data_IF_852984215803
#
_entry.id   IF_852984215803
#
_cell.length_a   1.000
_cell.length_b   1.000
_cell.length_c   1.000
_cell.angle_alpha   90.00
_cell.angle_beta   90.00
_cell.angle_gamma   90.00
#
_symmetry.space_group_name_H-M   'P 1'
#
loop_
_entity.id
_entity.type
_entity.pdbx_description
1 polymer ?
#
# COMPACT_ATOMS: atom_id res chain seq x y z
N UNK A 1 66.26 -40.82 -14.59
CA UNK A 1 64.97 -39.77 -13.13
C UNK A 1 65.35 -38.90 -13.04
N UNK A 2 64.09 -37.82 -12.72
CA UNK A 2 64.31 -37.05 -12.25
C UNK A 2 64.70 -35.41 -12.75
N UNK A 3 63.91 -34.51 -12.86
CA UNK A 3 62.78 -33.80 -12.91
C UNK A 3 63.04 -32.71 -13.43
N UNK A 4 62.12 -31.78 -14.69
CA UNK A 4 62.17 -30.69 -14.88
C UNK A 4 61.30 -30.01 -14.48
N UNK A 5 61.36 -28.90 -13.20
CA UNK A 5 60.49 -28.36 -12.81
C UNK A 5 60.25 -27.55 -13.60
N UNK A 6 58.91 -27.20 -14.43
CA UNK A 6 58.66 -26.04 -15.00
C UNK A 6 57.85 -25.28 -14.09
N UNK A 7 58.50 -24.20 -13.26
CA UNK A 7 57.23 -22.96 -12.90
C UNK A 7 56.52 -22.05 -13.66
N UNK A 8 55.60 -22.88 -14.00
CA UNK A 8 54.52 -22.08 -14.97
C UNK A 8 53.49 -21.44 -13.70
N UNK A 9 53.86 -20.22 -13.63
CA UNK A 9 53.24 -19.27 -12.84
C UNK A 9 52.17 -18.78 -13.79
N UNK A 10 51.31 -19.63 -13.25
CA UNK A 10 49.75 -19.49 -13.33
C UNK A 10 48.91 -17.37 -13.10
N UNK A 11 48.57 -17.21 -14.41
CA UNK A 11 48.40 -15.31 -14.06
C UNK A 11 47.00 -15.86 -13.27
N UNK A 12 46.85 -15.86 -11.77
CA UNK A 12 45.43 -15.75 -11.23
C UNK A 12 45.82 -14.39 -10.99
N UNK A 13 44.86 -13.36 -12.09
CA UNK A 13 44.63 -12.10 -11.40
C UNK A 13 43.29 -11.79 -11.53
N UNK A 14 43.22 -11.82 -9.95
CA UNK A 14 42.42 -11.60 -9.43
C UNK A 14 40.95 -10.57 -10.31
N UNK A 15 39.90 -11.17 -10.54
CA UNK A 15 38.94 -9.72 -11.15
C UNK A 15 37.68 -9.69 -9.81
N UNK A 16 38.27 -9.10 -9.07
CA UNK A 16 37.79 -8.49 -8.01
C UNK A 16 37.62 -6.97 -8.07
N UNK A 17 38.07 -6.64 -8.92
CA UNK A 17 38.04 -5.01 -8.82
C UNK A 17 36.58 -4.20 -9.84
N UNK A 18 36.07 -5.03 -10.71
CA UNK A 18 34.84 -4.84 -11.41
C UNK A 18 33.30 -4.80 -10.75
N UNK A 19 33.06 -4.68 -9.54
CA UNK A 19 32.17 -5.07 -9.06
C UNK A 19 32.33 -3.38 -8.63
N UNK A 20 32.93 -2.59 -7.96
CA UNK A 20 32.79 -1.65 -7.12
C UNK A 20 32.39 -0.44 -8.26
N UNK A 21 32.64 -0.46 -9.46
CA UNK A 21 32.89 0.58 -10.60
C UNK A 21 30.90 0.05 -10.90
N UNK A 22 30.84 -0.68 -11.55
CA UNK A 22 29.75 -1.11 -12.56
C UNK A 22 28.17 -0.62 -11.68
N UNK A 23 27.90 0.45 -10.69
CA UNK A 23 26.45 0.98 -9.82
C UNK A 23 26.91 2.73 -10.10
N UNK A 24 27.78 3.16 -10.36
CA UNK A 24 28.19 4.91 -10.34
C UNK A 24 27.21 5.17 -11.24
N UNK A 25 26.64 4.85 -12.11
CA UNK A 25 25.76 5.43 -13.41
C UNK A 25 24.32 5.14 -12.59
N UNK A 26 24.05 3.66 -12.19
CA UNK A 26 22.91 3.46 -11.61
C UNK A 26 22.44 4.63 -10.12
N UNK A 27 23.47 5.07 -9.17
CA UNK A 27 23.95 5.83 -8.10
C UNK A 27 23.07 6.85 -8.54
N UNK A 28 24.24 7.57 -9.66
CA UNK A 28 23.85 9.13 -10.05
C UNK A 28 22.28 9.36 -10.57
N UNK A 29 22.14 8.44 -11.43
CA UNK A 29 20.77 8.28 -12.31
C UNK A 29 19.37 8.42 -11.23
N UNK A 30 19.48 7.69 -10.02
CA UNK A 30 18.57 7.54 -9.10
C UNK A 30 18.77 8.73 -8.48
N UNK A 31 19.93 9.05 -7.57
CA UNK A 31 19.86 10.63 -7.12
C UNK A 31 19.35 11.77 -8.29
N UNK A 32 19.54 11.57 -9.32
CA UNK A 32 19.20 12.82 -10.36
C UNK A 32 17.86 13.13 -10.49
N UNK A 33 17.14 11.64 -10.26
CA UNK A 33 15.64 11.56 -10.63
C UNK A 33 14.83 11.82 -9.30
N UNK A 34 15.26 11.28 -8.54
CA UNK A 34 15.02 11.20 -6.92
C UNK A 34 15.51 11.70 -6.25
N UNK A 35 15.63 13.52 -5.95
CA UNK A 35 16.88 13.92 -5.54
C UNK A 35 16.13 13.63 -3.85
N UNK A 36 17.27 13.48 -2.98
CA UNK A 36 16.70 13.54 -1.52
C UNK A 36 16.77 14.91 -0.85
N UNK A 37 16.46 14.95 -0.09
CA UNK A 37 16.43 15.88 0.95
C UNK A 37 17.51 15.88 1.74
N UNK A 38 18.30 17.50 2.06
CA UNK A 38 19.45 17.90 2.44
C UNK A 38 18.99 17.17 4.35
N UNK A 39 20.14 16.47 4.42
CA UNK A 39 20.28 16.04 6.20
C UNK A 39 20.01 17.04 6.79
N UNK A 40 18.98 16.08 7.83
CA UNK A 40 19.24 17.16 8.76
C UNK A 40 17.95 16.51 10.36
N UNK A 41 18.07 16.52 10.98
CA UNK A 41 17.51 15.99 12.63
C UNK A 41 16.29 15.64 12.12
N UNK A 42 15.29 16.80 11.36
CA UNK A 42 13.79 16.72 11.05
C UNK A 42 13.79 14.90 10.35
N UNK A 43 14.43 14.30 9.60
CA UNK A 43 14.60 13.47 8.70
C UNK A 43 14.84 12.18 9.52
N UNK A 44 15.74 12.08 10.78
CA UNK A 44 15.91 11.42 11.57
C UNK A 44 14.64 10.59 12.67
N UNK A 45 14.36 11.59 12.89
CA UNK A 45 12.98 11.63 13.88
C UNK A 45 12.09 12.47 13.45
N UNK A 46 10.38 11.98 14.16
CA UNK A 46 9.25 12.66 14.64
C UNK A 46 9.24 13.46 15.21
N UNK A 47 10.06 13.90 16.46
CA UNK A 47 10.26 14.81 17.53
C UNK A 47 10.97 16.16 16.50
N UNK A 48 11.08 16.34 15.79
CA UNK A 48 11.57 17.66 15.23
C UNK A 48 10.27 18.08 14.40
N UNK A 49 9.74 19.28 14.00
CA UNK A 49 9.30 19.48 12.72
C UNK A 49 10.00 19.61 11.51
N UNK A 50 9.20 19.02 10.25
CA UNK A 50 9.79 18.72 9.02
C UNK A 50 10.40 19.98 8.51
N UNK A 51 11.48 20.06 8.14
CA UNK A 51 12.50 21.13 7.79
C UNK A 51 12.05 21.19 6.18
N UNK A 52 10.58 22.05 6.06
CA UNK A 52 10.54 21.92 4.38
C UNK A 52 11.42 22.72 3.40
N UNK A 53 12.33 23.26 4.22
CA UNK A 53 13.72 23.81 3.70
C UNK A 53 15.15 22.67 2.68
N UNK A 54 14.56 21.93 3.42
CA UNK A 54 16.03 21.05 2.79
C UNK A 54 15.18 19.57 2.06
N UNK A 55 13.98 19.66 1.78
CA UNK A 55 13.27 18.64 0.65
C UNK A 55 13.95 19.40 -0.81
N UNK A 56 14.60 18.14 -1.88
CA UNK A 56 14.69 18.41 -3.25
C UNK A 56 13.68 17.83 -4.36
N UNK A 57 13.02 16.44 -3.91
CA UNK A 57 12.53 15.45 -4.54
C UNK A 57 11.43 15.13 -3.94
N UNK A 58 9.92 15.15 -4.95
CA UNK A 58 9.09 14.46 -4.58
C UNK A 58 8.48 13.44 -5.61
N UNK A 59 7.56 12.61 -4.85
CA UNK A 59 6.89 11.67 -5.80
C UNK A 59 5.88 11.30 -5.43
N UNK A 60 5.00 11.17 -6.66
CA UNK A 60 3.50 10.55 -6.87
C UNK A 60 3.20 9.21 -6.79
N UNK A 61 2.83 8.57 -5.81
CA UNK A 61 2.53 6.65 -6.06
C UNK A 61 1.78 6.87 -7.45
N UNK A 62 2.10 5.91 -7.91
CA UNK A 62 0.91 5.29 -9.58
C UNK A 62 0.66 4.06 -9.07
N UNK A 63 1.50 3.38 -8.39
CA UNK A 63 0.65 2.12 -7.85
C UNK A 63 0.39 1.65 -6.18
N UNK A 64 -0.88 1.85 -5.92
CA UNK A 64 -0.90 2.09 -4.27
C UNK A 64 -0.66 0.51 -3.71
N UNK A 65 -0.99 0.21 -2.24
CA UNK A 65 -0.40 -0.64 -1.84
C UNK A 65 0.85 -0.65 -1.42
N UNK A 66 1.36 0.18 -1.08
CA UNK A 66 2.63 0.22 -0.41
C UNK A 66 2.52 0.60 1.00
N UNK A 67 2.92 -0.40 1.47
CA UNK A 67 2.58 -0.06 3.38
C UNK A 67 3.21 0.29 3.93
N UNK A 68 2.64 1.50 4.47
CA UNK A 68 3.57 2.69 5.54
C UNK A 68 3.33 2.73 6.77
N UNK A 69 3.99 3.20 7.53
CA UNK A 69 3.82 3.96 9.44
C UNK A 69 4.08 4.94 9.90
N UNK A 70 3.98 4.99 11.08
CA UNK A 70 4.18 6.40 11.83
C UNK A 70 5.30 6.58 12.11
N UNK A 71 6.24 7.68 12.31
CA UNK A 71 7.29 7.59 13.25
C UNK A 71 6.69 8.44 14.22
N UNK A 72 7.29 7.13 14.83
CA UNK A 72 6.79 7.44 16.84
C UNK A 72 8.00 7.74 17.90
N UNK A 73 9.15 6.78 17.78
CA UNK A 73 9.73 7.18 19.06
C UNK A 73 11.30 5.91 18.81
N UNK A 74 12.10 6.39 18.79
CA UNK A 74 13.92 5.81 19.11
C UNK A 74 14.17 4.79 19.93
N UNK A 75 14.08 3.87 19.80
CA UNK A 75 15.62 2.91 20.41
C UNK A 75 16.57 1.98 19.25
N UNK A 76 17.99 2.49 19.66
CA UNK A 76 19.15 2.27 18.85
C UNK A 76 18.82 0.92 18.46
N UNK A 77 19.59 0.46 17.04
CA UNK A 77 19.46 -0.89 16.48
C UNK A 77 18.74 -0.86 15.54
N UNK A 78 17.47 -0.37 15.51
CA UNK A 78 16.40 -0.90 14.59
C UNK A 78 15.92 0.52 14.14
N UNK A 79 16.26 0.83 12.71
CA UNK A 79 15.47 1.86 11.97
C UNK A 79 13.65 2.11 11.85
N UNK A 80 13.24 2.07 12.74
CA UNK A 80 11.98 2.59 12.69
C UNK A 80 11.54 3.20 12.12
N UNK A 81 11.60 4.18 11.70
CA UNK A 81 11.24 5.53 11.32
C UNK A 81 10.52 5.49 9.83
N UNK A 82 11.35 4.34 8.79
CA UNK A 82 10.42 3.83 7.49
C UNK A 82 10.23 2.78 7.24
N UNK A 83 8.93 2.39 7.29
CA UNK A 83 8.33 0.58 6.85
C UNK A 83 9.04 0.19 5.84
N UNK A 84 9.45 -0.89 6.23
CA UNK A 84 10.39 -0.98 4.79
C UNK A 84 9.49 -2.28 4.32
N UNK A 85 9.83 -1.82 2.57
CA UNK A 85 9.02 -3.22 2.35
C UNK A 85 9.56 -3.15 0.79
N UNK A 86 9.42 -4.58 0.11
CA UNK A 86 10.27 -4.87 -1.13
C UNK A 86 9.40 -5.05 -1.65
N UNK A 87 9.17 -4.58 -3.35
CA UNK A 87 8.92 -4.73 -4.17
C UNK A 87 9.51 -5.05 -5.57
N UNK A 88 9.16 -6.71 -5.62
CA UNK A 88 9.82 -7.30 -6.78
C UNK A 88 9.28 -7.13 -7.79
N UNK A 89 10.58 -6.59 -9.04
CA UNK A 89 10.16 -5.85 -10.51
C UNK A 89 9.86 -6.81 -11.16
N UNK A 90 10.07 -7.85 -11.21
CA UNK A 90 9.33 -8.83 -12.27
C UNK A 90 7.91 -9.33 -12.02
N UNK A 91 7.53 -9.25 -10.84
CA UNK A 91 5.55 -9.42 -10.61
C UNK A 91 5.02 -8.75 -10.17
N UNK A 92 5.76 -7.55 -10.00
CA UNK A 92 5.07 -6.93 -8.88
C UNK A 92 4.61 -6.32 -7.77
N UNK A 93 4.95 -7.71 -7.07
CA UNK A 93 4.77 -8.47 -5.34
C UNK A 93 5.19 -7.68 -4.62
N UNK A 94 4.73 -7.17 -3.58
CA UNK A 94 5.19 -6.53 -2.33
C UNK A 94 5.02 -7.23 -1.39
N UNK A 95 6.37 -7.36 -0.66
CA UNK A 95 6.31 -7.59 0.76
C UNK A 95 7.09 -7.18 1.49
N UNK A 96 6.04 -6.95 3.16
CA UNK A 96 6.41 -6.04 3.72
C UNK A 96 7.07 -6.65 5.10
N UNK A 97 8.36 -5.86 5.34
CA UNK A 97 8.87 -6.59 6.71
C UNK A 97 7.46 -6.13 8.02
N UNK A 98 8.38 -6.95 8.83
CA UNK A 98 7.36 -7.78 10.47
C UNK A 98 6.98 -6.53 10.87
N UNK A 99 5.14 -6.90 11.13
CA UNK A 99 4.33 -5.73 12.27
C UNK A 99 3.15 -5.94 10.88
N UNK A 100 2.17 -5.20 11.62
CA UNK A 100 1.08 -4.83 10.99
C UNK A 100 1.35 -3.58 10.31
N UNK A 101 0.84 -2.82 9.07
CA UNK A 101 1.10 -1.47 8.42
C UNK A 101 -0.08 -0.43 9.08
N UNK A 102 0.54 0.94 9.65
CA UNK A 102 -0.27 1.75 9.65
C UNK A 102 -1.02 1.82 8.57
N UNK A 103 -0.99 2.06 7.73
CA UNK A 103 -1.51 2.58 6.26
C UNK A 103 -1.16 1.86 5.25
N UNK A 104 -1.72 1.95 3.88
CA UNK A 104 -1.12 1.91 2.73
C UNK A 104 -1.01 3.09 1.55
N UNK A 105 -0.17 3.39 1.14
CA UNK A 105 -0.27 4.98 0.03
C UNK A 105 -1.06 4.35 -1.08
N UNK A 106 -1.80 5.09 -1.51
CA UNK A 106 -3.01 5.26 -2.44
C UNK A 106 -2.17 5.29 -3.91
N UNK A 107 -2.81 5.76 -5.07
CA UNK A 107 -2.79 6.04 -5.91
C UNK A 107 -3.06 8.09 -5.86
N UNK A 108 -1.96 8.54 -6.17
CA UNK A 108 -2.23 9.96 -5.98
C UNK A 108 -1.59 10.52 -4.65
N UNK A 109 -1.16 9.74 -3.83
CA UNK A 109 -0.34 10.09 -2.72
C UNK A 109 1.13 10.83 -2.95
N UNK A 110 1.33 11.68 -2.55
CA UNK A 110 2.17 12.86 -2.57
C UNK A 110 3.32 12.34 -0.96
N UNK A 111 4.66 12.27 -1.29
CA UNK A 111 5.73 11.52 -0.45
C UNK A 111 6.85 12.50 -0.70
N UNK A 112 7.97 13.17 0.45
CA UNK A 112 9.33 13.91 0.22
C UNK A 112 10.31 12.61 -0.30
N UNK A 113 11.17 12.69 -0.67
CA UNK A 113 12.17 11.91 -0.89
C UNK A 113 13.12 12.27 -0.10
N UNK A 114 13.02 11.43 1.29
CA UNK A 114 13.77 12.02 2.49
C UNK A 114 15.44 11.15 2.01
N UNK A 115 15.75 10.18 1.66
CA UNK A 115 17.15 9.68 1.58
C UNK A 115 16.91 8.19 0.18
N UNK A 116 18.15 7.77 -0.35
CA UNK A 116 18.61 6.92 -1.01
C UNK A 116 19.52 5.96 -0.32
N UNK A 117 18.80 4.46 0.01
CA UNK A 117 19.93 3.27 0.49
C UNK A 117 20.11 2.35 -0.99
N UNK A 118 21.10 1.77 -0.99
CA UNK A 118 21.29 0.61 -2.14
C UNK A 118 21.61 -0.50 -1.21
N UNK A 119 20.79 -2.09 -1.57
CA UNK A 119 21.28 -3.11 -0.77
C UNK A 119 21.09 -4.25 -1.76
N UNK A 120 22.07 -5.06 -1.67
CA UNK A 120 21.95 -5.97 -2.87
C UNK A 120 22.08 -5.69 -4.34
N UNK A 121 20.63 -5.51 -4.69
CA UNK A 121 20.23 -5.62 -6.02
C UNK A 121 18.88 -5.05 -6.10
N UNK A 122 18.79 -4.03 -4.90
CA UNK A 122 17.59 -3.36 -4.62
C UNK A 122 17.79 -1.65 -4.58
N UNK A 123 17.19 -0.88 -5.16
CA UNK A 123 16.70 0.60 -4.86
C UNK A 123 15.98 1.25 -3.87
N UNK A 124 16.05 1.43 -2.43
CA UNK A 124 15.03 1.76 -1.29
C UNK A 124 15.37 3.55 -1.43
N UNK A 125 13.83 3.67 -1.75
CA UNK A 125 13.66 5.43 -1.75
C UNK A 125 13.35 5.39 0.18
N UNK A 126 13.67 6.44 0.99
CA UNK A 126 13.18 6.61 2.31
C UNK A 126 12.16 7.91 1.54
N UNK A 127 11.01 7.49 2.07
CA UNK A 127 9.58 8.53 2.00
C UNK A 127 9.16 8.97 3.09
N UNK A 128 8.89 10.47 2.92
CA UNK A 128 8.33 11.25 4.26
C UNK A 128 6.82 11.96 3.64
N UNK A 129 6.07 11.79 4.71
CA UNK A 129 4.52 12.83 4.12
C UNK A 129 5.16 14.06 4.66
N UNK A 130 5.10 15.41 3.37
CA UNK A 130 5.14 16.44 3.79
C UNK A 130 4.34 17.34 4.70
N UNK A 131 2.83 16.92 5.08
CA UNK A 131 1.84 17.11 5.69
C UNK A 131 1.67 16.31 6.61
N UNK A 132 0.83 16.39 7.80
CA UNK A 132 0.34 15.23 8.34
C UNK A 132 -0.89 14.25 7.66
N UNK A 133 -0.35 13.65 7.94
CA UNK A 133 -0.75 12.02 7.17
C UNK A 133 -2.62 11.69 7.93
N UNK A 134 -3.81 12.03 7.34
CA UNK A 134 -5.07 11.97 7.94
C UNK A 134 -5.39 9.82 7.67
N UNK A 135 -4.96 9.25 8.06
CA UNK A 135 -5.90 8.08 7.75
C UNK A 135 -7.23 8.26 7.29
N UNK A 136 -7.57 7.63 6.40
CA UNK A 136 -9.27 7.71 6.00
C UNK A 136 -9.33 6.43 7.20
N UNK A 137 -9.34 5.96 7.62
CA UNK A 137 -10.10 4.52 8.57
C UNK A 137 -9.72 4.60 9.98
N UNK A 138 -9.43 5.50 10.53
CA UNK A 138 -8.57 5.75 11.91
C UNK A 138 -9.77 7.49 12.57
N UNK A 139 -10.90 7.19 12.75
CA UNK A 139 -11.78 8.38 13.75
C UNK A 139 -11.52 9.35 14.99
N UNK A 140 -10.58 7.75 15.99
CA UNK A 140 -10.56 8.00 16.86
C UNK A 140 -8.99 8.39 17.14
N UNK A 141 -8.32 8.25 16.05
CA UNK A 141 -6.85 9.28 16.81
C UNK A 141 -6.57 10.20 16.93
N UNK A 142 -6.54 11.29 18.19
CA UNK A 142 -6.14 12.54 18.82
C UNK A 142 -4.76 12.88 18.44
N UNK A 143 -4.50 12.13 17.54
CA UNK A 143 -2.32 12.59 17.53
C UNK A 143 -1.93 12.45 15.68
N UNK A 144 -2.61 13.42 15.27
CA UNK A 144 -2.01 14.07 14.11
C UNK A 144 0.14 13.07 14.28
N UNK A 145 0.04 12.65 13.06
CA UNK A 145 1.34 11.91 12.59
C UNK A 145 1.81 12.10 11.27
N UNK A 146 2.96 12.71 10.84
CA UNK A 146 3.52 12.51 9.44
C UNK A 146 3.99 10.43 8.94
N UNK A 147 3.25 10.21 8.13
CA UNK A 147 3.50 8.65 6.99
C UNK A 147 5.01 8.58 6.70
N UNK A 148 5.58 7.48 7.47
CA UNK A 148 6.52 6.93 6.13
C UNK A 148 6.72 6.14 5.88
N UNK A 149 7.69 5.65 5.21
CA UNK A 149 7.80 4.21 4.14
C UNK A 149 9.26 4.56 3.63
N UNK A 150 9.79 2.79 3.74
CA UNK A 150 10.71 2.81 2.38
C UNK A 150 10.71 1.56 1.88
N UNK A 151 10.09 1.81 0.47
CA UNK A 151 9.68 1.15 -0.31
C UNK A 151 11.10 0.90 -1.13
N UNK A 152 11.67 -0.68 -1.49
CA UNK A 152 12.79 -1.26 -2.10
C UNK A 152 12.17 -1.79 -3.45
N UNK A 153 13.14 -1.50 -4.05
CA UNK A 153 12.44 -1.99 -5.97
C UNK A 153 13.86 -2.70 -6.16
N UNK A 154 13.46 -3.78 -6.09
CA UNK A 154 13.99 -5.03 -5.78
C UNK A 154 14.35 -5.65 -7.65
N UNK A 155 15.16 -5.70 -8.33
CA UNK A 155 15.94 -5.41 -9.49
C UNK A 155 16.43 -7.51 -9.93
N UNK A 156 16.45 -7.57 -11.36
CA UNK A 156 16.98 -8.67 -11.54
C UNK A 156 18.59 -8.28 -11.28
N UNK A 157 19.34 -9.23 -11.14
CA UNK A 157 21.27 -8.95 -11.02
C UNK A 157 21.44 -9.04 -12.07
N UNK A 158 21.25 -9.01 -13.52
CA UNK A 158 21.63 -9.12 -14.62
C UNK A 158 21.43 -7.32 -14.75
N UNK A 159 20.84 -6.37 -14.19
CA UNK A 159 20.25 -4.71 -14.59
C UNK A 159 21.37 -4.07 -13.51
N UNK A 160 21.88 -4.48 -12.75
CA UNK A 160 23.04 -4.25 -11.90
C UNK A 160 24.47 -4.35 -12.43
N UNK A 161 24.61 -5.73 -12.83
CA UNK A 161 26.08 -6.22 -13.43
C UNK A 161 26.32 -5.57 -14.41
N UNK A 162 24.81 -5.21 -15.46
CA UNK A 162 24.94 -4.05 -16.69
C UNK A 162 24.75 -2.65 -16.65
N UNK A 163 25.18 -2.11 -14.97
CA UNK A 163 24.85 -0.86 -14.86
C UNK A 163 23.79 -0.02 -15.61
N UNK A 164 22.13 -0.76 -15.93
CA UNK A 164 21.51 -0.09 -16.66
C UNK A 164 20.93 0.71 -16.36
N UNK A 165 21.28 1.79 -15.91
CA UNK A 165 20.19 2.78 -15.26
C UNK A 165 19.05 3.20 -15.74
N UNK A 166 18.72 2.99 -16.58
CA UNK A 166 17.46 3.28 -17.53
C UNK A 166 16.55 2.57 -17.26
N UNK A 167 16.80 1.28 -17.49
CA UNK A 167 15.77 -0.14 -16.45
C UNK A 167 15.47 0.13 -15.25
N UNK A 168 16.60 0.69 -14.18
CA UNK A 168 16.29 1.14 -12.97
C UNK A 168 15.23 2.07 -12.79
N UNK A 169 15.60 3.43 -13.89
CA UNK A 169 14.53 4.32 -13.36
C UNK A 169 13.25 4.14 -14.00
N UNK A 170 13.24 3.57 -14.97
CA UNK A 170 11.41 3.24 -15.45
C UNK A 170 11.24 2.50 -14.64
N UNK A 171 12.01 1.43 -14.06
CA UNK A 171 11.06 0.30 -12.79
C UNK A 171 11.00 0.98 -11.65
N UNK A 172 11.39 2.00 -11.17
CA UNK A 172 10.85 2.73 -10.37
C UNK A 172 9.60 4.01 -10.72
N UNK A 173 9.57 3.97 -11.88
CA UNK A 173 8.71 5.55 -12.65
C UNK A 173 7.32 4.07 -13.12
N UNK A 174 7.30 3.07 -12.33
CA UNK A 174 6.21 2.26 -12.73
C UNK A 174 5.27 2.10 -11.52
N UNK A 175 5.90 2.89 -10.13
CA UNK A 175 5.22 2.62 -8.78
C UNK A 175 4.95 4.63 -8.25
N UNK A 176 6.52 5.35 -8.71
CA UNK A 176 6.61 6.56 -7.93
C UNK A 176 6.75 7.35 -9.11
N UNK A 177 6.25 8.11 -9.61
CA UNK A 177 6.01 9.70 -10.04
C UNK A 177 7.38 10.69 -9.79
N UNK A 178 8.13 10.93 -10.02
CA UNK A 178 9.29 12.18 -9.39
C UNK A 178 8.75 13.50 -9.80
N UNK A 179 8.80 14.57 -9.02
CA UNK A 179 8.56 15.94 -9.29
C UNK A 179 9.59 16.47 -8.25
N UNK A 180 10.50 17.48 -8.96
CA UNK A 180 11.22 18.41 -8.03
C UNK A 180 10.28 19.97 -7.53
N UNK A 181 8.80 20.03 -7.22
CA UNK A 181 8.38 20.66 -6.51
C UNK A 181 7.71 20.16 -5.50
N UNK A 182 6.62 20.78 -4.54
CA UNK A 182 5.21 20.23 -3.74
C UNK A 182 4.22 20.21 -4.83
N UNK A 183 4.23 21.77 -5.43
CA UNK A 183 3.05 22.36 -6.00
C UNK A 183 2.02 20.90 -7.37
N UNK A 184 3.51 21.10 -8.38
CA UNK A 184 3.11 20.22 -9.17
C UNK A 184 3.30 18.41 -8.81
N UNK A 185 3.71 18.26 -8.23
CA UNK A 185 3.34 16.93 -7.39
C UNK A 185 1.73 16.38 -6.79
N UNK A 186 0.83 17.81 -5.77
CA UNK A 186 0.12 17.27 -5.65
C UNK A 186 -0.83 17.35 -6.56
N UNK A 187 -0.50 18.61 -7.60
CA UNK A 187 -1.90 18.91 -9.02
C UNK A 187 -1.42 17.31 -9.57
N UNK A 188 -0.81 16.83 -9.83
CA UNK A 188 -0.49 15.28 -10.60
C UNK A 188 -1.43 14.67 -9.75
N UNK A 189 -0.82 14.55 -8.46
CA UNK A 189 -1.56 13.81 -7.49
C UNK A 189 -2.93 13.77 -7.29
N UNK A 190 -3.12 14.80 -7.71
CA UNK A 190 -4.84 15.04 -7.61
C UNK A 190 -5.98 14.53 -8.90
N UNK A 191 -5.38 14.70 -10.51
CA UNK A 191 -5.40 14.17 -11.06
C UNK A 191 -5.61 12.92 -11.39
N UNK A 192 -4.71 12.26 -10.71
CA UNK A 192 -4.49 10.68 -10.88
C UNK A 192 -5.85 9.98 -9.58
N UNK A 193 -6.05 11.16 -8.80
CA UNK A 193 -7.32 10.77 -7.42
C UNK A 193 -8.60 10.23 -8.21
N UNK A 194 -8.72 11.91 -9.06
CA UNK A 194 -9.78 11.85 -9.88
C UNK A 194 -10.03 10.87 -10.73
N UNK A 195 -9.27 10.53 -11.36
CA UNK A 195 -8.95 9.46 -12.34
C UNK A 195 -9.60 8.27 -11.55
N UNK A 196 -8.37 7.56 -10.66
CA UNK A 196 -9.30 6.45 -9.72
C UNK A 196 -10.48 6.66 -9.27
N UNK A 197 -11.09 7.66 -8.82
CA UNK A 197 -12.27 7.76 -8.42
C UNK A 197 -13.75 7.59 -9.71
N UNK A 198 -13.08 7.95 -10.82
CA UNK A 198 -14.03 7.26 -12.17
C UNK A 198 -13.84 6.18 -12.59
N UNK A 199 -12.59 5.98 -12.62
CA UNK A 199 -12.50 4.40 -12.89
C UNK A 199 -13.77 3.18 -12.06
N UNK A 200 -13.39 3.39 -10.39
CA UNK A 200 -14.22 3.31 -9.80
C UNK A 200 -15.02 2.74 -9.61
N UNK A 201 -16.37 4.90 -10.02
CA UNK A 201 -17.82 4.52 -10.52
C UNK A 201 -18.23 3.80 -11.50
N UNK A 202 -17.18 3.79 -12.77
CA UNK A 202 -17.96 2.95 -13.79
C UNK A 202 -17.68 1.87 -13.09
N UNK A 203 -16.73 1.00 -12.64
CA UNK A 203 -16.84 -0.66 -12.28
C UNK A 203 -18.21 -0.83 -11.35
N UNK A 204 -18.65 0.28 -10.61
CA UNK A 204 -19.68 -0.41 -10.25
C UNK A 204 -20.81 0.17 -10.81
N UNK A 205 -21.11 0.89 -11.49
CA UNK A 205 -22.02 1.03 -12.57
C UNK A 205 -21.98 0.12 -13.73
N UNK A 206 -21.04 -0.89 -14.00
CA UNK A 206 -21.16 -1.82 -14.54
C UNK A 206 -21.40 -2.87 -14.18
N UNK A 207 -21.06 -3.41 -12.83
CA UNK A 207 -21.24 -4.23 -11.62
C UNK A 207 -22.95 -4.06 -11.37
N UNK A 208 -23.60 -3.16 -11.71
CA UNK A 208 -24.97 -2.71 -11.00
C UNK A 208 -26.03 -2.52 -12.20
N UNK A 209 -25.18 -2.55 -13.36
CA UNK A 209 -25.58 -3.44 -14.42
C UNK A 209 -25.93 -4.73 -15.08
N UNK A 210 -24.82 -4.93 -14.82
CA UNK A 210 -25.17 -6.61 -14.93
C UNK A 210 -25.74 -7.33 -14.09
N UNK A 211 -26.15 -6.91 -12.74
CA UNK A 211 -26.83 -8.02 -11.65
C UNK A 211 -28.16 -7.17 -11.71
N UNK A 212 -28.76 -6.04 -12.59
CA UNK A 212 -30.01 -5.71 -12.94
C UNK A 212 -30.48 -6.94 -14.49
N UNK A 213 -29.01 -6.99 -15.33
CA UNK A 213 -29.62 -7.04 -16.41
C UNK A 213 -29.71 -8.88 -16.04
N UNK A 214 -29.29 -9.90 -14.97
CA UNK A 214 -29.23 -10.90 -14.43
C UNK A 214 -30.58 -10.83 -13.89
N UNK A 215 -31.06 -10.27 -13.09
CA UNK A 215 -32.38 -9.89 -12.51
C UNK A 215 -33.58 -9.81 -13.58
N UNK A 216 -33.46 -9.63 -14.77
CA UNK A 216 -34.89 -9.39 -15.75
C UNK A 216 -34.43 -10.40 -16.25
N UNK A 217 -33.31 -11.33 -16.25
CA UNK A 217 -33.72 -12.42 -17.26
C UNK A 217 -33.78 -13.30 -16.49
N UNK A 218 -33.65 -13.18 -15.26
CA UNK A 218 -34.40 -14.24 -13.94
C UNK A 218 -35.59 -14.69 -14.30
N UNK A 219 -36.40 -13.61 -14.45
CA UNK A 219 -37.95 -13.00 -14.92
C UNK A 219 -38.73 -13.52 -15.98
N UNK A 220 -38.18 -14.03 -17.47
CA UNK A 220 -38.54 -13.97 -18.33
C UNK A 220 -38.42 -15.47 -18.93
N UNK A 221 -38.15 -16.26 -17.46
CA UNK A 221 -37.87 -17.58 -18.03
C UNK A 221 -38.91 -18.84 -17.22
N UNK A 222 -40.09 -18.07 -16.79
CA UNK A 222 -41.15 -19.19 -16.36
C UNK A 222 -42.54 -18.47 -16.54
N UNK A 223 -42.21 -19.28 -17.77
CA UNK A 223 -43.26 -19.92 -18.56
C UNK A 223 -43.95 -21.41 -18.57
N UNK A 224 -45.22 -21.54 -17.94
CA UNK A 224 -46.10 -22.31 -17.50
C UNK A 224 -45.43 -23.54 -17.57
N UNK A 225 -45.65 -24.59 -16.26
CA UNK A 225 -47.09 -25.48 -16.19
C UNK A 225 -48.04 -25.59 -14.91
N UNK A 226 -49.33 -25.68 -14.70
CA UNK A 226 -50.49 -26.51 -13.83
C UNK A 226 -49.38 -26.75 -12.62
N UNK A 227 -50.74 -25.72 -11.72
CA UNK A 227 -51.58 -26.27 -10.41
C UNK A 227 -52.38 -25.59 -9.73
N UNK A 228 -54.08 -25.91 -10.31
CA UNK A 228 -55.06 -25.86 -9.66
C UNK A 228 -54.92 -26.08 -8.58
N UNK A 229 -55.33 -25.09 -7.68
CA UNK A 229 -55.92 -25.42 -6.39
C UNK A 229 -56.60 -24.31 -5.97
N UNK A 230 -58.19 -23.80 -6.04
CA UNK A 230 -58.96 -23.39 -4.88
C UNK A 230 -59.72 -21.77 -4.23
N UNK A 231 -59.65 -20.64 -5.09
CA UNK A 231 -60.39 -19.94 -4.41
C UNK A 231 -61.27 -20.06 -3.09
N UNK A 232 -60.27 -19.18 -2.30
CA UNK A 232 -60.98 -18.52 -1.19
C UNK A 232 -59.87 -17.30 -1.13
N UNK A 233 -60.51 -16.18 -1.68
CA UNK A 233 -61.42 -14.98 -1.05
C UNK A 233 -60.77 -14.52 0.03
N UNK A 234 -60.16 -13.46 0.15
CA UNK A 234 -60.23 -12.07 0.65
C UNK A 234 -59.33 -11.10 0.23
N UNK A 235 -59.50 -10.25 -0.58
CA UNK A 235 -59.18 -9.80 -0.99
C UNK A 235 -59.63 -8.25 0.22
N UNK A 236 -58.07 -8.02 0.48
CA UNK A 236 -58.39 -6.72 1.65
C UNK A 236 -57.61 -5.98 1.12
N UNK A 237 -58.00 -4.77 0.32
CA UNK A 237 -57.48 -3.66 -0.53
C UNK A 237 -56.69 -2.36 0.39
N UNK A 238 -55.78 -2.98 1.20
CA UNK A 238 -55.19 -1.66 1.93
C UNK A 238 -54.43 -1.85 2.66
N UNK A 239 -53.39 -1.90 1.84
CA UNK A 239 -52.07 -2.21 2.73
C UNK A 239 -50.90 -1.30 2.10
N UNK A 240 -50.49 -0.13 2.22
CA UNK A 240 -49.56 0.63 1.09
C UNK A 240 -48.27 -0.06 0.79
N UNK A 241 -47.52 0.31 0.34
CA UNK A 241 -46.05 -0.22 0.05
C UNK A 241 -45.34 0.23 0.73
N UNK A 242 -44.82 -0.94 1.88
CA UNK A 242 -43.24 -0.66 3.09
C UNK A 242 -42.89 0.46 3.06
N UNK A 243 -42.77 1.69 3.67
CA UNK A 243 -42.74 2.94 3.83
C UNK A 243 -41.38 2.57 4.06
N UNK A 244 -40.26 3.93 3.74
CA UNK A 244 -38.64 3.83 3.99
C UNK A 244 -38.57 3.69 5.89
N UNK A 245 -39.60 4.27 6.50
CA UNK A 245 -39.32 3.97 7.64
C UNK A 245 -39.83 2.52 8.59
N UNK A 246 -40.73 1.43 7.55
CA UNK A 246 -40.11 0.22 7.62
C UNK A 246 -39.14 -0.45 7.48
N UNK A 247 -38.27 0.35 6.27
CA UNK A 247 -37.18 -0.44 6.32
C UNK A 247 -35.57 -0.25 7.29
N UNK A 248 -36.50 1.02 7.67
CA UNK A 248 -35.01 1.95 8.38
C UNK A 248 -35.18 1.09 10.02
N UNK A 249 -36.76 0.77 10.20
CA UNK A 249 -37.07 0.25 11.33
C UNK A 249 -36.36 -1.32 11.24
N UNK A 250 -36.21 -2.04 10.76
CA UNK A 250 -36.05 -3.48 10.27
C UNK A 250 -34.51 -3.74 10.16
N UNK A 251 -34.05 -2.25 9.77
CA UNK A 251 -32.77 -1.99 9.98
C UNK A 251 -31.75 -1.74 11.32
N UNK A 252 -32.94 -1.09 12.18
CA UNK A 252 -32.23 -0.63 13.56
C UNK A 252 -32.24 -2.12 14.53
N UNK A 253 -33.55 -2.75 14.60
CA UNK A 253 -33.84 -3.88 14.72
C UNK A 253 -32.36 -4.94 14.06
N UNK A 254 -31.91 -4.94 13.09
CA UNK A 254 -30.69 -6.52 13.34
C UNK A 254 -29.42 -4.91 13.48
N UNK A 255 -29.28 -3.80 13.38
CA UNK A 255 -28.05 -3.45 14.16
C UNK A 255 -27.73 -3.60 15.93
N UNK A 256 -29.18 -3.75 16.50
CA UNK A 256 -29.60 -4.24 17.95
C UNK A 256 -29.75 -5.43 18.03
N UNK A 257 -29.87 -6.11 17.57
CA UNK A 257 -28.86 -7.95 17.65
C UNK A 257 -28.21 -8.09 16.98
N UNK A 258 -27.11 -7.55 16.33
CA UNK A 258 -25.50 -7.77 16.04
C UNK A 258 -25.07 -7.03 17.18
N UNK A 259 -25.30 -5.96 17.57
CA UNK A 259 -24.59 -5.47 19.09
C UNK A 259 -24.65 -6.22 19.98
N UNK A 260 -26.08 -7.32 20.46
CA UNK A 260 -25.81 -7.89 21.50
C UNK A 260 -25.36 -9.40 21.26
N UNK A 261 -25.16 -9.75 20.25
CA UNK A 261 -23.88 -11.05 19.80
C UNK A 261 -22.31 -10.48 20.14
N UNK A 262 -22.37 -8.92 19.71
CA UNK A 262 -20.77 -8.75 19.99
C UNK A 262 -20.46 -8.49 21.32
N UNK A 263 -21.58 -8.16 22.38
CA UNK A 263 -21.76 -8.32 23.54
C UNK A 263 -21.56 -9.11 24.41
N UNK A 264 -22.22 -10.30 23.84
CA UNK A 264 -22.30 -11.32 24.35
C UNK A 264 -21.17 -12.33 24.21
N UNK A 265 -20.51 -12.40 23.01
CA UNK A 265 -19.11 -12.26 22.28
C UNK A 265 -17.97 -11.94 23.07
N UNK A 266 -17.75 -10.81 23.70
CA UNK A 266 -17.18 -10.10 24.34
C UNK A 266 -16.95 -10.33 25.88
N UNK A 267 -17.84 -10.74 26.30
CA UNK A 267 -18.27 -11.19 27.91
C UNK A 267 -18.03 -12.76 27.79
N UNK A 268 -17.98 -13.45 26.78
CA UNK A 268 -17.35 -14.98 26.59
C UNK A 268 -15.62 -14.75 26.60
N UNK A 269 -15.04 -14.21 25.78
CA UNK A 269 -13.75 -13.90 25.54
C UNK A 269 -13.00 -13.22 26.54
N UNK A 270 -13.90 -12.39 27.85
CA UNK A 270 -13.56 -12.18 29.39
C UNK A 270 -13.41 -13.27 29.88
N UNK A 271 -14.23 -14.43 29.99
CA UNK A 271 -14.75 -15.66 30.60
C UNK A 271 -13.67 -16.66 30.62
N UNK A 272 -13.08 -16.58 29.28
CA UNK A 272 -11.89 -17.21 28.55
C UNK A 272 -10.68 -16.53 28.97
N UNK A 273 -10.35 -15.78 28.93
CA UNK A 273 -9.20 -15.27 29.33
C UNK A 273 -8.98 -15.20 30.94
N UNK A 274 -10.19 -15.28 31.96
CA UNK A 274 -9.99 -15.20 33.19
C UNK A 274 -9.46 -16.77 33.48
N UNK A 275 -10.13 -17.50 32.92
CA UNK A 275 -10.26 -19.14 33.05
C UNK A 275 -8.45 -19.49 32.74
N UNK A 276 -7.99 -18.69 31.51
CA UNK A 276 -6.61 -18.99 31.15
C UNK A 276 -5.89 -18.56 32.30
N UNK A 277 -6.20 -17.37 32.95
CA UNK A 277 -5.29 -16.85 33.85
C UNK A 277 -5.16 -17.60 35.70
N UNK A 278 -6.23 -18.59 35.54
CA UNK A 278 -6.55 -19.64 37.03
C UNK A 278 -5.89 -20.72 36.72
N UNK A 279 -5.43 -21.14 35.22
CA UNK A 279 -4.37 -22.14 35.15
C UNK A 279 -2.86 -22.09 35.11
N UNK A 280 -2.37 -21.02 34.75
CA UNK A 280 -0.90 -21.20 35.35
C UNK A 280 -0.69 -20.36 36.87
#
# INVERSE_FOLDING_TARGET
>A
MRKTFLFVAVLFAIPFVAEAKSRQNIEAAVASNFPPAVHNKSLDTAHYELNKGALRGFVVVKRGGIPADRARFFIEWQEYDYRGSVIHMKDGRIVGRRGKPYTYLQPGDVMAVAGIKYFNNAVYLRLISVDVYFPLLVDNEKRHSRVTCMPGFKFDSAVFKSDDAKAVIDGIKEWLEPFDNENSAKEYGAKVKAEMATELALDEDMATTEEKEKADASKESFSDDTIKLKKASIIDPERPPATEQDKLEALEEKIEAAKRQMEEAESEMRRLKIESEKKK
#
